data_IF_959542091291
#
_entry.id   IF_959542091291
#
_cell.length_a   1.000
_cell.length_b   1.000
_cell.length_c   1.000
_cell.angle_alpha   90.00
_cell.angle_beta   90.00
_cell.angle_gamma   90.00
#
_symmetry.space_group_name_H-M   'P 1'
#
loop_
_entity.id
_entity.type
_entity.pdbx_description
1 polymer ?
#
# COMPACT_ATOMS: atom_id res chain seq x y z
N UNK A 1 33.47 -29.74 21.48
CA UNK A 1 33.23 -30.08 19.79
C UNK A 1 31.87 -29.20 19.31
N UNK A 2 32.74 -28.00 19.11
CA UNK A 2 31.73 -26.64 18.95
C UNK A 2 31.47 -27.10 17.40
N UNK A 3 30.18 -27.35 17.01
CA UNK A 3 29.45 -27.12 15.22
C UNK A 3 29.48 -25.89 15.07
N UNK A 4 29.72 -25.30 13.77
CA UNK A 4 29.30 -24.12 13.78
C UNK A 4 28.26 -23.72 13.02
N UNK A 5 27.42 -24.31 12.76
CA UNK A 5 26.04 -24.16 12.04
C UNK A 5 24.95 -23.69 12.96
N UNK A 6 25.34 -23.93 14.01
CA UNK A 6 23.94 -23.18 15.04
C UNK A 6 24.02 -21.78 15.24
N UNK A 7 24.93 -21.30 15.17
CA UNK A 7 24.60 -19.71 15.51
C UNK A 7 24.20 -18.92 14.43
N UNK A 8 23.99 -19.58 12.89
CA UNK A 8 23.81 -18.39 11.94
C UNK A 8 21.61 -18.63 11.92
N UNK A 9 20.92 -19.04 12.65
CA UNK A 9 19.31 -18.97 12.72
C UNK A 9 19.43 -18.53 14.14
N UNK A 10 20.26 -18.07 14.86
CA UNK A 10 19.60 -16.99 16.46
C UNK A 10 20.24 -16.11 15.83
N UNK A 11 21.15 -15.40 14.92
CA UNK A 11 20.89 -13.94 14.69
C UNK A 11 19.78 -13.31 13.83
N UNK A 12 19.09 -14.60 13.20
CA UNK A 12 17.57 -14.09 12.15
C UNK A 12 16.80 -13.56 12.93
N UNK A 13 16.46 -14.29 13.94
CA UNK A 13 15.63 -14.42 15.80
C UNK A 13 15.73 -12.97 16.06
N UNK A 14 17.31 -12.51 16.74
CA UNK A 14 17.28 -11.32 17.63
C UNK A 14 17.36 -9.96 17.05
N UNK A 15 15.63 -9.52 16.84
CA UNK A 15 15.58 -7.52 16.36
C UNK A 15 14.29 -7.48 16.22
N UNK A 16 13.70 -6.70 17.08
CA UNK A 16 12.58 -5.87 16.73
C UNK A 16 11.76 -5.98 15.21
N UNK A 17 10.62 -6.31 15.26
CA UNK A 17 9.61 -5.63 14.15
C UNK A 17 10.49 -6.28 12.36
N UNK A 18 11.02 -7.73 12.35
CA UNK A 18 11.12 -8.22 10.90
C UNK A 18 10.26 -7.78 10.05
N UNK A 19 10.25 -7.75 8.67
CA UNK A 19 8.92 -7.42 8.00
C UNK A 19 8.39 -8.50 7.32
N UNK A 20 7.54 -8.65 6.97
CA UNK A 20 7.02 -10.07 6.13
C UNK A 20 7.55 -10.26 5.19
N UNK A 21 8.31 -9.63 4.78
CA UNK A 21 9.21 -10.44 3.12
C UNK A 21 10.22 -10.73 3.95
N UNK A 22 11.03 -10.26 5.26
CA UNK A 22 12.27 -11.31 5.61
C UNK A 22 11.53 -12.40 6.32
N UNK A 23 10.38 -12.42 7.36
CA UNK A 23 10.13 -14.09 7.88
C UNK A 23 9.66 -14.76 7.15
N UNK A 24 8.76 -14.16 5.55
CA UNK A 24 8.88 -15.39 4.42
C UNK A 24 9.97 -15.71 4.21
N UNK A 25 10.81 -14.51 3.55
CA UNK A 25 12.50 -15.41 3.30
C UNK A 25 12.29 -16.56 3.87
N UNK A 26 13.20 -16.11 5.11
CA UNK A 26 13.81 -17.03 6.41
C UNK A 26 12.82 -18.26 6.42
N UNK A 27 11.37 -18.62 6.46
CA UNK A 27 10.66 -19.59 6.25
C UNK A 27 11.12 -20.61 5.08
N UNK A 28 11.06 -19.90 3.69
CA UNK A 28 11.16 -20.23 2.48
C UNK A 28 12.82 -20.89 2.02
N UNK A 29 13.76 -20.66 2.90
CA UNK A 29 15.03 -21.43 3.11
C UNK A 29 15.22 -22.71 4.19
N UNK A 30 14.27 -22.20 4.93
CA UNK A 30 14.01 -23.18 5.72
C UNK A 30 13.54 -24.98 5.29
N UNK A 31 12.30 -24.21 4.08
CA UNK A 31 11.54 -24.95 3.64
C UNK A 31 12.25 -25.61 2.39
N UNK A 32 13.25 -24.79 1.49
CA UNK A 32 14.71 -25.19 0.90
C UNK A 32 15.36 -26.15 1.42
N UNK A 33 15.55 -26.59 2.17
CA UNK A 33 16.46 -27.61 3.19
C UNK A 33 16.02 -28.91 2.95
N UNK A 34 14.68 -29.22 2.49
CA UNK A 34 14.23 -30.48 2.50
C UNK A 34 13.59 -30.73 0.91
N UNK A 35 12.65 -29.59 0.56
CA UNK A 35 12.53 -29.28 -1.05
C UNK A 35 13.25 -28.49 -1.47
N UNK A 36 14.59 -28.36 -2.44
CA UNK A 36 14.80 -27.66 -2.98
C UNK A 36 14.33 -26.99 -4.29
N UNK A 37 13.79 -27.88 -4.62
CA UNK A 37 12.95 -27.72 -5.58
C UNK A 37 11.27 -26.73 -5.53
N UNK A 38 11.22 -26.14 -4.30
CA UNK A 38 10.25 -25.04 -3.93
C UNK A 38 11.30 -23.68 -4.23
N UNK A 39 11.30 -23.20 -5.61
CA UNK A 39 11.47 -21.95 -5.73
C UNK A 39 11.06 -20.40 -5.53
N UNK A 40 9.69 -20.60 -5.37
CA UNK A 40 9.03 -19.26 -5.15
C UNK A 40 7.98 -19.64 -4.20
N UNK A 41 8.06 -18.67 -3.07
CA UNK A 41 7.11 -18.45 -2.11
C UNK A 41 6.04 -17.10 -1.91
N UNK A 42 4.56 -16.87 -2.55
CA UNK A 42 4.41 -15.62 -2.72
C UNK A 42 3.31 -15.66 -1.87
N UNK A 43 2.14 -14.38 -1.21
CA UNK A 43 1.28 -13.99 -1.24
C UNK A 43 0.49 -13.15 -2.09
N UNK A 44 -0.79 -13.36 -2.52
CA UNK A 44 -1.25 -12.48 -3.28
C UNK A 44 -2.69 -11.88 -2.42
N UNK A 45 -2.86 -10.31 -2.11
CA UNK A 45 -3.89 -9.83 -1.08
C UNK A 45 -5.29 -10.12 -2.38
N UNK A 46 -6.19 -9.90 -1.24
CA UNK A 46 -7.51 -9.96 -1.93
C UNK A 46 -8.25 -8.79 -0.84
N UNK A 47 -8.54 -8.30 -1.83
CA UNK A 47 -9.70 -6.64 -1.24
C UNK A 47 -11.23 -7.22 -1.30
N UNK A 48 -11.12 -7.42 -0.82
CA UNK A 48 -13.26 -8.13 -0.73
C UNK A 48 -14.32 -6.46 -1.09
N UNK A 49 -14.20 -5.45 -0.84
CA UNK A 49 -14.55 -3.98 -1.70
C UNK A 49 -14.63 -4.01 -3.10
N UNK A 50 -13.24 -4.20 -3.73
CA UNK A 50 -12.57 -4.02 -5.12
C UNK A 50 -12.86 -4.92 -5.66
N UNK A 51 -12.68 -6.30 -4.84
CA UNK A 51 -12.74 -7.36 -6.15
C UNK A 51 -11.13 -7.83 -6.63
N UNK A 52 -10.41 -6.89 -5.43
CA UNK A 52 -9.20 -6.98 -6.34
C UNK A 52 -7.57 -8.04 -5.32
N UNK A 53 -7.61 -8.82 -6.63
CA UNK A 53 -6.44 -9.60 -6.04
C UNK A 53 -4.93 -8.67 -6.76
N UNK A 54 -4.06 -8.37 -5.57
CA UNK A 54 -2.78 -7.56 -5.89
C UNK A 54 -1.53 -8.30 -5.55
N UNK A 55 -0.65 -8.39 -6.10
CA UNK A 55 0.86 -8.88 -5.57
C UNK A 55 1.04 -8.30 -4.35
N UNK A 56 1.66 -8.94 -3.16
CA UNK A 56 1.63 -8.23 -1.99
C UNK A 56 3.01 -8.26 -1.30
N UNK A 57 3.47 -9.80 -1.17
CA UNK A 57 5.04 -10.21 -0.89
C UNK A 57 5.37 -11.76 -1.64
N UNK A 58 6.81 -11.55 -2.11
CA UNK A 58 7.33 -13.29 -2.67
C UNK A 58 9.27 -13.07 -2.48
N UNK A 59 9.14 -14.32 -2.04
CA UNK A 59 10.41 -14.76 -1.86
C UNK A 59 10.85 -15.78 -3.01
N UNK A 60 11.60 -15.77 -3.71
CA UNK A 60 12.15 -15.78 -4.73
C UNK A 60 13.63 -16.65 -4.72
N UNK A 61 13.87 -17.70 -5.24
CA UNK A 61 15.20 -17.69 -5.42
C UNK A 61 16.32 -17.31 -6.66
N UNK A 62 14.97 -17.14 -7.67
CA UNK A 62 15.61 -15.98 -8.58
C UNK A 62 15.57 -14.60 -8.16
N UNK A 63 15.83 -13.62 -8.39
CA UNK A 63 15.69 -12.40 -8.66
C UNK A 63 14.46 -11.73 -9.11
N UNK A 64 13.88 -12.54 -9.71
CA UNK A 64 12.84 -12.43 -10.78
C UNK A 64 11.66 -12.67 -9.84
N UNK A 65 11.09 -11.33 -9.76
CA UNK A 65 9.32 -10.68 -9.02
C UNK A 65 8.93 -10.39 -9.61
N UNK A 66 7.38 -10.90 -9.61
CA UNK A 66 5.87 -10.37 -10.17
C UNK A 66 5.10 -9.13 -9.39
N UNK A 67 5.64 -7.70 -9.75
CA UNK A 67 5.56 -7.01 -8.68
C UNK A 67 4.38 -6.15 -9.75
N UNK A 68 4.06 -5.39 -8.44
CA UNK A 68 2.35 -4.74 -9.18
C UNK A 68 1.39 -5.13 -10.11
N UNK A 69 0.94 -6.46 -9.91
CA UNK A 69 0.35 -6.75 -10.54
C UNK A 69 -0.92 -7.34 -9.98
N UNK A 70 -2.36 -6.56 -10.74
CA UNK A 70 -3.51 -6.69 -10.49
C UNK A 70 -4.23 -7.22 -11.00
N UNK A 71 -5.18 -7.79 -10.70
CA UNK A 71 -6.56 -8.48 -11.50
C UNK A 71 -7.94 -8.78 -10.71
N UNK A 72 -9.07 -8.45 -11.14
CA UNK A 72 -10.14 -9.02 -10.33
C UNK A 72 -10.67 -10.68 -10.11
N UNK A 73 -10.80 -11.24 -8.97
CA UNK A 73 -11.11 -11.91 -8.76
C UNK A 73 -12.36 -12.87 -9.53
N UNK A 74 -13.05 -12.29 -9.83
CA UNK A 74 -14.40 -12.92 -10.75
C UNK A 74 -13.46 -12.94 -12.48
N UNK A 75 -12.53 -12.45 -12.32
CA UNK A 75 -11.74 -12.57 -13.74
C UNK A 75 -11.01 -13.79 -13.59
N UNK A 76 -10.06 -14.14 -12.63
CA UNK A 76 -9.57 -15.50 -12.28
C UNK A 76 -10.38 -16.80 -11.89
N UNK A 77 -11.42 -17.81 -12.40
CA UNK A 77 -12.29 -18.40 -12.76
C UNK A 77 -11.44 -19.70 -11.66
N UNK A 78 -10.47 -20.10 -11.69
CA UNK A 78 -9.09 -20.95 -11.02
C UNK A 78 -8.83 -20.86 -9.55
N UNK A 79 -8.68 -19.35 -9.43
CA UNK A 79 -9.02 -19.02 -7.36
C UNK A 79 -10.46 -19.00 -7.02
N UNK A 80 -10.98 -18.25 -7.92
CA UNK A 80 -12.37 -18.35 -7.57
C UNK A 80 -13.18 -19.22 -7.35
N UNK A 81 -12.82 -20.44 -7.91
CA UNK A 81 -12.89 -22.08 -7.32
C UNK A 81 -12.51 -22.30 -5.79
N UNK A 82 -11.03 -21.98 -5.78
CA UNK A 82 -10.67 -22.38 -4.46
C UNK A 82 -11.06 -21.42 -3.62
N UNK A 83 -11.45 -20.34 -3.60
CA UNK A 83 -12.29 -18.89 -2.79
C UNK A 83 -13.70 -19.75 -2.26
N UNK A 84 -14.41 -20.51 -3.29
CA UNK A 84 -15.34 -20.71 -3.11
C UNK A 84 -15.23 -22.64 -2.10
N UNK A 85 -14.56 -22.82 -2.42
CA UNK A 85 -14.50 -24.39 -2.15
C UNK A 85 -13.77 -24.72 -1.01
N UNK A 86 -13.11 -23.20 -0.59
CA UNK A 86 -12.05 -23.49 0.40
C UNK A 86 -11.43 -24.69 0.50
N UNK A 87 -10.94 -25.24 -0.21
CA UNK A 87 -9.89 -26.15 -0.46
C UNK A 87 -8.45 -25.33 -1.35
N UNK A 88 -7.65 -25.93 -0.90
CA UNK A 88 -5.62 -25.86 -1.84
C UNK A 88 -5.68 -26.37 -2.91
N UNK A 89 -5.65 -26.50 -4.28
CA UNK A 89 -4.76 -26.98 -4.91
C UNK A 89 -3.40 -26.98 -5.59
N UNK A 90 -3.32 -28.28 -5.61
CA UNK A 90 -1.69 -28.13 -6.69
C UNK A 90 -2.25 -28.61 -8.33
N UNK A 91 -1.31 -27.35 -9.21
CA UNK A 91 -0.93 -27.53 -10.44
C UNK A 91 -0.14 -28.48 -10.73
N UNK A 92 0.18 -29.84 -11.70
CA UNK A 92 1.55 -30.64 -11.48
C UNK A 92 1.72 -30.16 -12.69
N UNK A 93 0.79 -29.24 -13.89
CA UNK A 93 1.64 -28.98 -14.86
C UNK A 93 1.03 -27.26 -15.40
N UNK A 94 1.47 -26.13 -15.35
CA UNK A 94 1.61 -24.18 -15.20
C UNK A 94 1.01 -24.48 -16.81
N UNK A 95 1.79 -24.89 -17.49
CA UNK A 95 1.81 -24.64 -19.64
C UNK A 95 0.72 -25.62 -19.93
N UNK A 96 0.43 -26.87 -19.11
CA UNK A 96 -0.85 -27.44 -20.04
C UNK A 96 -2.25 -27.51 -19.14
N UNK A 97 -2.15 -26.71 -18.07
CA UNK A 97 -3.18 -26.63 -16.86
C UNK A 97 -3.69 -25.28 -17.24
N UNK A 98 -2.97 -24.14 -17.05
CA UNK A 98 -3.46 -22.85 -17.20
C UNK A 98 -3.58 -22.42 -18.22
N UNK A 99 -4.34 -22.62 -19.30
CA UNK A 99 -4.34 -22.51 -20.91
C UNK A 99 -5.32 -20.55 -21.42
N UNK A 100 -5.66 -20.47 -20.47
CA UNK A 100 -6.18 -19.01 -20.43
C UNK A 100 -4.99 -18.56 -20.41
N UNK A 101 -4.59 -17.23 -21.18
CA UNK A 101 -3.53 -16.18 -21.14
C UNK A 101 -4.29 -15.09 -20.20
N UNK A 102 -3.33 -15.23 -18.71
CA UNK A 102 -3.17 -14.11 -17.99
C UNK A 102 -1.98 -13.28 -18.10
N UNK A 103 -1.70 -12.08 -17.22
CA UNK A 103 -0.23 -11.65 -17.19
C UNK A 103 0.42 -12.05 -16.17
N UNK A 104 -0.38 -12.88 -15.56
CA UNK A 104 0.25 -13.45 -14.29
C UNK A 104 0.61 -15.01 -14.87
N UNK A 105 -0.44 -15.81 -15.26
CA UNK A 105 -0.34 -16.98 -16.05
C UNK A 105 1.46 -17.17 -17.19
N UNK A 106 1.52 -15.61 -18.20
CA UNK A 106 2.33 -15.71 -19.01
C UNK A 106 3.13 -14.97 -18.04
N UNK A 107 3.41 -14.51 -17.22
CA UNK A 107 4.85 -14.09 -16.39
C UNK A 107 5.58 -15.76 -15.92
N UNK A 108 4.27 -16.40 -15.17
CA UNK A 108 5.17 -17.49 -14.50
C UNK A 108 5.64 -18.69 -15.69
N UNK A 109 5.29 -18.95 -17.01
CA UNK A 109 5.56 -19.60 -18.17
C UNK A 109 7.17 -19.26 -18.86
N UNK A 110 6.96 -17.72 -18.48
CA UNK A 110 8.26 -16.71 -19.17
C UNK A 110 9.38 -17.15 -18.48
N UNK A 111 9.10 -17.58 -16.59
CA UNK A 111 10.17 -17.79 -15.91
C UNK A 111 10.52 -19.27 -15.71
N UNK A 112 9.98 -19.74 -16.54
CA UNK A 112 9.76 -21.21 -15.76
C UNK A 112 9.39 -21.87 -15.10
N UNK A 113 7.88 -21.62 -14.64
CA UNK A 113 7.53 -22.35 -13.42
C UNK A 113 6.40 -22.83 -14.60
N UNK A 114 6.43 -24.43 -13.42
CA UNK A 114 5.98 -25.48 -14.08
C UNK A 114 4.81 -26.23 -13.19
N UNK A 115 5.06 -25.95 -11.69
CA UNK A 115 4.02 -26.34 -10.94
C UNK A 115 3.39 -25.49 -9.65
N UNK A 116 2.61 -25.92 -9.30
CA UNK A 116 1.98 -24.82 -7.62
C UNK A 116 1.02 -25.26 -7.09
N UNK A 117 1.28 -25.42 -5.94
CA UNK A 117 0.83 -25.46 -4.77
C UNK A 117 0.15 -24.42 -4.08
N UNK A 118 -1.13 -23.76 -4.50
CA UNK A 118 -2.14 -22.54 -3.82
C UNK A 118 -2.94 -22.89 -2.83
N UNK A 119 -2.60 -21.98 -1.75
CA UNK A 119 -3.81 -22.61 -0.27
C UNK A 119 -4.65 -20.90 -0.18
N UNK A 120 -5.78 -20.90 -0.19
CA UNK A 120 -6.41 -19.58 -0.03
C UNK A 120 -6.22 -19.24 1.66
N UNK A 121 -6.38 -18.24 2.12
CA UNK A 121 -6.14 -17.67 2.85
C UNK A 121 -7.45 -17.06 3.78
N UNK A 122 -7.76 -17.32 4.95
CA UNK A 122 -9.24 -17.10 5.42
C UNK A 122 -9.24 -16.25 7.00
N UNK A 123 -9.99 -15.25 7.16
CA UNK A 123 -10.53 -14.75 8.46
C UNK A 123 -12.13 -14.74 8.49
N UNK A 124 -12.28 -15.41 9.76
CA UNK A 124 -12.97 -15.60 10.29
C UNK A 124 -14.58 -15.94 8.71
N UNK A 125 -14.07 -16.99 8.18
CA UNK A 125 -14.71 -17.57 6.51
C UNK A 125 -14.56 -16.62 5.28
N UNK A 126 -14.32 -15.19 5.86
CA UNK A 126 -13.95 -14.39 4.57
C UNK A 126 -12.20 -14.71 4.42
N UNK A 127 -11.98 -14.34 2.53
CA UNK A 127 -11.11 -14.85 1.73
C UNK A 127 -10.20 -13.57 2.01
N UNK A 128 -9.05 -14.06 2.43
CA UNK A 128 -8.50 -12.45 2.58
C UNK A 128 -7.01 -12.24 1.58
N UNK A 129 -6.53 -13.64 1.15
CA UNK A 129 -5.71 -13.86 0.56
C UNK A 129 -5.27 -15.27 -0.13
N UNK A 130 -4.16 -15.53 -1.35
CA UNK A 130 -3.77 -16.81 -1.53
C UNK A 130 -2.74 -16.74 -1.56
N UNK A 131 -2.07 -18.01 -1.17
CA UNK A 131 -0.26 -18.50 -1.13
C UNK A 131 -0.40 -19.44 -1.82
N UNK A 132 0.82 -19.27 -2.42
CA UNK A 132 1.41 -19.45 -3.57
C UNK A 132 2.75 -20.81 -3.51
N UNK A 133 2.88 -21.25 -3.62
CA UNK A 133 4.60 -22.30 -3.71
C UNK A 133 4.56 -22.57 -5.05
N UNK A 134 5.70 -21.94 -5.79
CA UNK A 134 5.90 -22.28 -7.08
C UNK A 134 7.26 -23.35 -7.23
N UNK A 135 7.06 -24.01 -8.20
CA UNK A 135 8.42 -24.62 -8.28
C UNK A 135 8.69 -24.44 -10.16
N UNK A 136 9.41 -25.00 -10.43
CA UNK A 136 10.27 -24.97 -11.57
C UNK A 136 10.52 -26.12 -12.52
N UNK A 137 10.01 -27.02 -11.38
CA UNK A 137 10.23 -28.75 -12.01
C UNK A 137 8.64 -29.19 -11.83
N UNK A 138 7.79 -29.56 -13.00
CA UNK A 138 6.55 -30.35 -13.35
C UNK A 138 6.32 -31.34 -12.78
N UNK A 139 5.41 -31.89 -11.79
CA UNK A 139 4.77 -33.01 -11.04
C UNK A 139 5.51 -32.85 -9.54
N UNK A 140 6.00 -31.41 -9.32
CA UNK A 140 6.48 -31.67 -8.07
C UNK A 140 6.41 -31.95 -6.80
N UNK A 141 5.22 -31.46 -6.60
CA UNK A 141 4.25 -31.64 -5.81
C UNK A 141 3.84 -33.20 -5.34
N UNK A 142 3.74 -34.04 -4.65
CA UNK A 142 3.34 -35.58 -4.25
C UNK A 142 2.76 -34.82 -2.33
N UNK A 143 1.98 -36.10 -2.52
CA UNK A 143 1.02 -36.26 -0.68
C UNK A 143 1.81 -35.84 0.35
N UNK A 144 3.42 -36.32 0.15
CA UNK A 144 4.27 -35.94 1.47
C UNK A 144 4.52 -34.32 1.19
N UNK A 145 5.15 -34.09 0.22
CA UNK A 145 5.54 -32.51 -0.13
C UNK A 145 4.08 -31.64 0.43
N UNK A 146 3.10 -31.63 -0.28
CA UNK A 146 1.91 -31.33 0.36
C UNK A 146 1.75 -31.05 1.78
N UNK A 147 1.65 -32.27 2.60
CA UNK A 147 0.86 -32.32 3.75
C UNK A 147 2.30 -31.66 4.67
N UNK A 148 3.59 -31.39 4.52
CA UNK A 148 4.57 -30.86 4.88
C UNK A 148 4.42 -29.05 4.91
N UNK A 149 3.79 -28.73 3.25
CA UNK A 149 3.74 -27.65 3.18
C UNK A 149 2.57 -26.82 3.71
N UNK A 150 1.87 -27.99 4.09
CA UNK A 150 0.88 -27.26 4.82
C UNK A 150 0.84 -26.82 6.28
N UNK A 151 1.60 -27.31 6.47
CA UNK A 151 2.35 -26.84 7.95
C UNK A 151 2.54 -25.53 7.89
N UNK A 152 3.60 -25.13 6.95
CA UNK A 152 4.54 -24.04 6.79
C UNK A 152 3.55 -22.79 6.14
N UNK A 153 2.24 -23.36 5.24
CA UNK A 153 1.26 -22.50 4.91
C UNK A 153 0.44 -21.81 6.20
N UNK A 154 0.34 -22.81 6.83
CA UNK A 154 -0.94 -22.45 7.87
C UNK A 154 0.06 -21.27 9.25
N UNK A 155 1.30 -21.46 8.86
CA UNK A 155 2.64 -20.47 9.79
C UNK A 155 2.69 -19.33 8.62
N UNK A 156 2.46 -19.74 7.96
CA UNK A 156 2.93 -18.33 7.02
C UNK A 156 1.25 -17.56 6.78
N UNK A 157 0.21 -18.22 6.75
CA UNK A 157 -0.84 -17.52 6.93
C UNK A 157 -1.00 -16.67 7.97
N UNK A 158 -0.81 -17.59 9.30
CA UNK A 158 -1.20 -16.79 10.41
C UNK A 158 0.12 -15.73 10.78
N UNK A 159 1.01 -15.33 10.28
CA UNK A 159 1.59 -14.45 10.22
C UNK A 159 1.09 -13.24 9.33
N UNK A 160 0.64 -13.72 8.40
CA UNK A 160 0.28 -12.73 7.07
C UNK A 160 -0.95 -12.15 7.78
N UNK A 161 -1.84 -13.10 8.41
CA UNK A 161 -2.99 -12.12 9.32
C UNK A 161 -2.61 -11.52 10.28
N UNK A 162 -1.85 -11.81 11.10
CA UNK A 162 -1.60 -11.14 12.13
C UNK A 162 -1.06 -10.10 12.00
N UNK A 163 -0.11 -9.77 10.71
CA UNK A 163 0.39 -8.74 10.39
C UNK A 163 -0.85 -7.59 9.10
N UNK A 164 -1.59 -7.97 8.81
CA UNK A 164 -2.70 -7.42 7.85
C UNK A 164 -3.96 -7.35 8.98
N UNK A 165 -3.77 -7.47 10.50
CA UNK A 165 -5.00 -7.10 11.31
C UNK A 165 -4.67 -6.31 12.10
N UNK A 166 -2.88 -5.82 12.16
CA UNK A 166 -1.83 -4.75 12.91
C UNK A 166 -2.48 -3.46 12.08
N UNK A 167 -2.55 -3.59 10.79
CA UNK A 167 -2.52 -2.65 9.68
C UNK A 167 -3.93 -2.49 9.59
N UNK A 168 -5.08 -2.98 9.69
CA UNK A 168 -6.15 -2.94 10.24
C UNK A 168 -7.01 -2.13 11.11
N UNK A 169 -6.24 -2.75 12.09
CA UNK A 169 -6.72 -1.82 13.34
C UNK A 169 -5.85 -0.63 13.92
N UNK A 170 -4.64 -0.37 13.30
CA UNK A 170 -4.15 1.01 12.55
C UNK A 170 -5.33 2.13 11.89
N UNK A 171 -5.43 1.36 10.65
CA UNK A 171 -6.04 2.31 10.14
C UNK A 171 -7.46 2.18 10.14
N UNK A 172 -8.19 1.71 11.48
CA UNK A 172 -9.66 1.58 11.93
C UNK A 172 -9.26 2.46 12.92
N UNK A 173 -8.88 2.62 13.53
CA UNK A 173 -8.02 3.61 14.95
C UNK A 173 -8.33 4.98 14.04
N UNK A 174 -7.36 5.05 12.94
CA UNK A 174 -7.25 6.18 12.85
C UNK A 174 -8.39 6.71 11.45
N UNK A 175 -9.02 5.98 11.10
CA UNK A 175 -9.90 6.51 10.72
C UNK A 175 -11.54 6.62 11.23
N UNK A 176 -11.57 6.33 13.01
CA UNK A 176 -12.14 6.72 14.00
C UNK A 176 -11.56 8.15 13.90
N UNK A 177 -10.56 8.41 14.24
CA UNK A 177 -9.85 9.78 14.66
C UNK A 177 -10.27 10.88 13.67
N UNK A 178 -9.63 10.84 12.01
CA UNK A 178 -10.34 11.14 10.87
C UNK A 178 -11.77 11.12 10.76
N UNK A 179 -12.08 10.17 10.97
CA UNK A 179 -13.77 10.61 10.89
C UNK A 179 -14.16 11.45 12.28
N UNK A 180 -14.14 11.52 13.31
CA UNK A 180 -14.01 12.57 14.21
C UNK A 180 -13.59 13.99 13.79
N UNK A 181 -12.55 14.11 12.90
CA UNK A 181 -11.85 15.46 12.71
C UNK A 181 -13.14 15.89 11.14
N UNK A 182 -13.25 14.55 10.52
CA UNK A 182 -14.40 15.16 9.41
C UNK A 182 -16.03 15.63 10.12
N UNK A 183 -16.32 15.35 11.09
CA UNK A 183 -17.86 15.82 11.38
C UNK A 183 -17.55 17.59 11.47
N UNK A 184 -16.37 17.76 11.77
CA UNK A 184 -16.24 19.26 11.83
C UNK A 184 -15.93 19.89 10.61
N UNK A 185 -15.09 19.42 9.61
CA UNK A 185 -14.50 20.04 8.20
C UNK A 185 -15.42 19.57 6.91
N UNK A 186 -15.62 20.32 6.07
CA UNK A 186 -15.93 20.55 4.91
C UNK A 186 -15.61 19.57 4.01
N UNK A 187 -14.56 18.73 3.98
CA UNK A 187 -13.91 17.89 3.16
C UNK A 187 -14.88 16.90 3.14
N UNK A 188 -15.29 16.11 1.87
CA UNK A 188 -16.08 15.01 1.53
C UNK A 188 -15.24 13.66 2.06
N UNK A 189 -15.52 12.16 2.13
CA UNK A 189 -15.25 11.33 2.73
C UNK A 189 -14.68 11.00 1.05
N UNK A 190 -15.10 11.55 -0.13
CA UNK A 190 -14.83 10.83 -1.54
C UNK A 190 -13.51 11.88 -1.60
N UNK A 191 -13.03 13.12 -1.23
CA UNK A 191 -11.98 13.89 -1.46
C UNK A 191 -10.98 12.73 -0.89
N UNK A 192 -10.77 12.01 0.53
CA UNK A 192 -9.75 11.04 0.94
C UNK A 192 -9.61 9.81 -0.03
N UNK A 193 -10.81 9.41 -0.85
CA UNK A 193 -10.53 8.38 -1.57
C UNK A 193 -10.16 8.27 -3.03
N UNK A 194 -10.39 9.80 -3.55
CA UNK A 194 -9.37 10.14 -4.63
C UNK A 194 -8.14 10.39 -4.36
N UNK A 195 -7.91 10.88 -3.77
CA UNK A 195 -6.36 11.60 -3.07
C UNK A 195 -5.88 9.73 -2.50
N UNK A 196 -6.03 9.26 -2.12
CA UNK A 196 -5.40 7.91 -1.73
C UNK A 196 -5.20 6.98 -3.25
N UNK A 197 -6.01 7.27 -4.19
CA UNK A 197 -5.97 6.16 -5.79
C UNK A 197 -4.69 6.89 -6.25
N UNK A 198 -5.47 8.82 -6.30
CA UNK A 198 -3.77 9.13 -6.52
C UNK A 198 -2.79 9.20 -6.91
N UNK A 199 -2.56 8.40 -5.13
CA UNK A 199 -1.08 8.37 -4.51
C UNK A 199 -0.57 7.41 -4.69
N UNK A 200 -1.23 6.26 -5.25
CA UNK A 200 -1.58 4.66 -5.61
C UNK A 200 -0.82 4.90 -7.27
N UNK A 201 -1.56 5.17 -7.78
CA UNK A 201 -1.25 5.74 -8.92
C UNK A 201 0.35 6.25 -9.27
N UNK A 202 0.44 7.32 -8.70
CA UNK A 202 1.79 7.87 -8.93
C UNK A 202 3.18 6.90 -8.06
N UNK A 203 3.04 6.38 -6.90
CA UNK A 203 3.70 4.97 -6.61
C UNK A 203 3.79 4.59 -7.56
N UNK A 204 2.76 3.50 -8.01
CA UNK A 204 2.93 2.59 -8.95
C UNK A 204 4.15 2.92 -9.99
N UNK A 205 3.81 4.07 -10.70
CA UNK A 205 4.79 4.53 -11.96
C UNK A 205 6.00 5.19 -11.55
N UNK A 206 6.34 5.62 -10.23
CA UNK A 206 7.46 5.56 -9.53
C UNK A 206 8.17 4.49 -9.07
N UNK A 207 7.39 3.47 -8.87
CA UNK A 207 8.31 2.74 -8.01
C UNK A 207 9.68 2.25 -8.35
N UNK A 208 10.27 1.94 -9.69
CA UNK A 208 11.58 1.65 -10.20
C UNK A 208 12.41 2.71 -10.16
N UNK A 209 11.79 3.86 -10.06
CA UNK A 209 12.86 5.28 -10.12
C UNK A 209 13.46 5.28 -8.27
N UNK A 210 12.38 4.90 -7.74
CA UNK A 210 12.26 5.00 -5.92
C UNK A 210 12.83 4.14 -5.27
N UNK A 211 12.91 2.31 -5.76
CA UNK A 211 12.99 1.51 -5.15
C UNK A 211 11.23 0.99 -4.57
N UNK A 212 10.29 1.42 -4.88
CA UNK A 212 8.85 1.51 -4.02
C UNK A 212 8.60 -0.22 -4.21
N UNK A 213 8.86 -0.85 -3.45
CA UNK A 213 7.76 -2.16 -3.74
C UNK A 213 6.58 -2.34 -2.92
N UNK A 214 5.82 -3.18 -3.19
CA UNK A 214 4.16 -3.53 -3.17
C UNK A 214 3.54 -2.95 -1.67
N UNK A 215 4.39 -3.39 -0.65
CA UNK A 215 4.27 -3.12 0.88
C UNK A 215 4.21 -1.72 0.73
N UNK A 216 5.17 -0.72 0.36
CA UNK A 216 5.22 0.47 0.51
C UNK A 216 3.72 1.18 -0.16
N UNK A 217 3.86 0.95 -1.53
CA UNK A 217 2.87 1.45 -2.13
C UNK A 217 1.62 0.97 -1.43
N UNK A 218 1.09 0.03 -1.23
CA UNK A 218 -0.14 -0.26 0.28
C UNK A 218 -0.46 1.07 1.19
N UNK A 219 0.87 0.68 1.92
CA UNK A 219 0.50 1.85 3.11
C UNK A 219 0.59 3.16 2.50
N UNK A 220 1.51 3.39 1.70
CA UNK A 220 1.06 5.07 1.35
C UNK A 220 -0.18 5.23 0.66
N UNK A 221 -1.09 3.84 -0.17
CA UNK A 221 -2.30 3.74 -0.41
C UNK A 221 -3.39 4.16 1.17
N UNK A 222 -2.99 3.23 2.29
CA UNK A 222 -3.77 3.56 2.83
C UNK A 222 -3.76 4.33 4.30
N UNK A 223 -2.38 5.50 4.28
CA UNK A 223 -2.02 6.50 5.17
C UNK A 223 -2.43 7.80 4.25
N UNK A 224 -2.65 7.95 3.34
CA UNK A 224 -2.57 9.16 2.20
C UNK A 224 -3.92 9.89 3.16
N UNK A 225 -5.14 9.07 3.43
CA UNK A 225 -5.90 9.73 4.38
C UNK A 225 -5.49 10.57 5.58
N UNK A 226 -4.78 10.08 5.84
CA UNK A 226 -4.40 10.46 7.42
C UNK A 226 -3.61 12.00 7.48
N UNK A 227 -3.18 12.41 6.10
CA UNK A 227 -2.57 13.71 6.47
C UNK A 227 -2.80 15.10 6.98
N UNK A 228 -4.63 15.01 7.33
CA UNK A 228 -5.02 16.19 7.05
C UNK A 228 -5.52 15.29 9.28
N UNK A 229 -5.20 14.65 9.65
CA UNK A 229 -5.97 13.88 11.06
C UNK A 229 -5.63 15.51 11.91
N UNK A 230 -4.59 16.08 12.18
CA UNK A 230 -4.67 17.05 13.35
C UNK A 230 -5.42 17.57 13.30
N UNK A 231 -6.62 18.13 12.22
CA UNK A 231 -7.82 19.18 12.02
C UNK A 231 -8.53 19.04 13.08
N UNK A 232 -8.76 17.91 13.79
CA UNK A 232 -9.46 17.13 14.97
C UNK A 232 -9.23 18.57 16.05
N UNK A 233 -7.83 18.74 16.71
CA UNK A 233 -7.62 19.79 16.94
C UNK A 233 -7.67 21.02 17.20
N UNK A 234 -8.06 21.59 15.80
CA UNK A 234 -8.31 22.93 15.43
C UNK A 234 -9.81 23.76 15.45
N UNK A 235 -9.37 24.91 16.36
CA UNK A 235 -11.15 25.38 16.84
C UNK A 235 -11.70 25.90 15.42
N UNK A 236 -13.34 25.75 15.83
CA UNK A 236 -14.09 25.52 15.09
C UNK A 236 -14.49 27.29 14.18
N UNK A 237 -13.67 27.84 14.83
CA UNK A 237 -13.86 29.36 14.50
C UNK A 237 -12.74 29.77 13.20
N UNK A 238 -11.88 28.93 13.59
CA UNK A 238 -10.74 29.23 12.35
C UNK A 238 -10.98 27.77 11.36
N UNK A 239 -11.22 26.69 11.94
CA UNK A 239 -11.19 25.61 10.95
C UNK A 239 -12.90 25.69 10.21
N UNK A 240 -14.14 26.31 10.42
CA UNK A 240 -15.32 26.77 9.69
C UNK A 240 -15.94 27.97 9.36
N UNK A 241 -14.66 28.68 9.55
CA UNK A 241 -14.60 30.45 9.28
C UNK A 241 -14.49 30.93 7.81
N UNK A 242 -15.98 31.34 7.40
CA UNK A 242 -16.85 31.35 5.63
C UNK A 242 -15.71 32.59 5.69
N UNK A 243 -14.70 32.37 5.11
CA UNK A 243 -13.96 33.15 3.96
C UNK A 243 -12.40 33.08 4.45
N UNK A 244 -11.22 34.35 4.45
CA UNK A 244 -10.10 33.76 4.11
C UNK A 244 -9.57 34.19 5.78
N UNK A 245 -8.57 33.54 5.71
CA UNK A 245 -8.16 33.22 7.22
C UNK A 245 -7.17 34.48 7.23
N UNK A 246 -6.67 35.34 8.28
CA UNK A 246 -6.03 36.04 8.41
C UNK A 246 -4.89 35.51 9.46
N UNK A 247 -3.69 36.44 9.60
CA UNK A 247 -1.90 35.79 9.87
C UNK A 247 -1.97 34.87 10.69
N UNK A 248 -3.10 35.56 12.14
CA UNK A 248 -2.92 34.44 13.23
C UNK A 248 -3.75 33.38 13.37
N UNK A 249 -4.84 33.74 12.58
CA UNK A 249 -5.94 32.18 12.04
C UNK A 249 -4.72 31.23 11.24
N UNK A 250 -4.31 31.74 10.36
CA UNK A 250 -3.13 30.83 9.52
C UNK A 250 -2.00 30.27 10.52
N UNK A 251 -1.37 30.97 11.45
CA UNK A 251 -0.79 30.60 12.74
C UNK A 251 -1.30 29.36 13.32
N UNK A 252 -2.54 29.31 13.94
CA UNK A 252 -3.47 28.57 14.14
C UNK A 252 -3.58 27.13 13.41
N UNK A 253 -4.05 27.42 12.18
CA UNK A 253 -4.56 26.33 10.93
C UNK A 253 -3.44 25.40 10.95
N UNK A 254 -2.02 25.92 10.76
CA UNK A 254 -0.89 25.39 10.38
C UNK A 254 -0.71 24.49 12.01
N UNK A 255 -0.96 24.69 12.86
CA UNK A 255 -0.68 23.68 13.49
C UNK A 255 -1.62 22.14 13.37
N UNK A 256 -2.21 22.17 12.61
CA UNK A 256 -2.96 20.44 12.09
C UNK A 256 -2.02 19.39 12.29
N UNK A 257 -0.73 20.07 11.53
CA UNK A 257 0.61 19.45 11.17
C UNK A 257 1.30 18.71 12.55
N UNK A 258 1.49 19.29 13.93
CA UNK A 258 1.61 19.30 15.05
C UNK A 258 1.05 18.51 15.94
N UNK A 259 -0.43 18.66 15.90
CA UNK A 259 -1.89 18.01 16.52
C UNK A 259 -1.65 16.38 15.67
N UNK A 260 -1.36 16.05 14.34
CA UNK A 260 -1.24 14.91 13.96
C UNK A 260 -0.10 14.14 13.92
N UNK A 261 1.00 14.98 13.72
CA UNK A 261 2.22 14.19 14.25
C UNK A 261 2.15 13.57 16.11
N UNK A 262 1.46 14.15 17.35
CA UNK A 262 1.53 13.99 17.71
C UNK A 262 0.12 13.17 18.07
N UNK A 263 -0.68 12.88 17.79
CA UNK A 263 -1.47 11.21 17.25
C UNK A 263 -0.86 10.64 16.46
N UNK A 264 -0.69 10.95 15.26
CA UNK A 264 0.36 9.26 14.92
C UNK A 264 1.60 9.05 15.93
N UNK A 265 2.14 9.79 16.60
CA UNK A 265 3.20 9.57 17.93
C UNK A 265 2.83 8.32 18.82
N UNK A 266 1.55 8.88 19.59
CA UNK A 266 0.60 8.17 20.65
C UNK A 266 -0.14 7.29 20.02
N UNK A 267 -0.48 6.71 18.76
CA UNK A 267 -0.90 5.61 18.11
C UNK A 267 -0.07 4.69 17.79
N UNK A 268 1.28 5.19 17.05
CA UNK A 268 2.42 4.01 17.55
C UNK A 268 2.99 3.68 18.65
N UNK A 269 2.92 4.22 19.57
CA UNK A 269 3.38 3.88 20.64
C UNK A 269 2.04 3.30 21.78
N UNK A 270 1.03 3.55 21.80
CA UNK A 270 0.17 2.64 22.20
C UNK A 270 -0.32 1.28 21.34
N UNK A 271 0.87 1.47 20.42
CA UNK A 271 0.52 -0.27 20.13
C UNK A 271 1.71 -1.14 19.43
N UNK A 272 2.98 -0.27 20.76
CA UNK A 272 4.29 -0.97 20.51
C UNK A 272 4.35 -1.29 19.23
N UNK A 273 4.15 -0.38 17.99
CA UNK A 273 5.06 -0.17 16.51
C UNK A 273 6.00 0.58 15.93
N UNK A 274 7.05 0.59 17.50
CA UNK A 274 7.97 1.65 17.11
C UNK A 274 8.75 1.51 15.79
N UNK A 275 9.76 2.21 15.25
CA UNK A 275 10.41 1.64 14.18
C UNK A 275 10.29 0.82 13.41
N UNK A 276 8.84 0.71 12.61
CA UNK A 276 8.65 -0.11 11.36
C UNK A 276 8.37 0.54 10.20
N UNK A 277 8.52 0.06 9.36
CA UNK A 277 8.25 0.79 7.80
C UNK A 277 7.10 1.09 7.85
N UNK A 278 6.15 1.11 8.19
CA UNK A 278 4.50 1.36 8.46
C UNK A 278 4.36 2.67 9.30
N UNK A 279 5.17 3.05 10.08
CA UNK A 279 4.53 3.94 10.99
C UNK A 279 5.55 4.88 10.53
N UNK A 280 6.53 4.50 10.21
CA UNK A 280 7.29 5.64 9.42
C UNK A 280 6.51 6.65 7.84
N UNK A 281 6.17 5.74 7.42
CA UNK A 281 5.09 6.14 6.38
C UNK A 281 4.15 7.01 6.72
N UNK A 282 3.39 6.72 7.89
CA UNK A 282 2.33 7.27 8.25
C UNK A 282 2.27 8.63 8.50
N UNK A 283 3.83 8.75 9.66
CA UNK A 283 4.42 9.72 10.01
C UNK A 283 4.85 10.76 9.49
N UNK A 284 5.58 10.45 8.23
CA UNK A 284 5.67 11.16 7.17
C UNK A 284 4.86 12.14 6.55
N UNK A 285 3.97 11.01 5.81
CA UNK A 285 2.94 12.03 5.00
C UNK A 285 2.43 13.11 5.86
N UNK A 286 2.16 12.88 7.44
CA UNK A 286 1.15 13.56 7.89
C UNK A 286 2.08 14.58 8.24
N UNK A 287 3.57 14.84 8.79
CA UNK A 287 4.33 15.64 9.23
C UNK A 287 5.04 16.25 8.20
N UNK A 288 4.87 16.00 7.17
CA UNK A 288 5.22 16.35 5.87
C UNK A 288 4.47 16.94 4.55
N UNK A 289 3.63 16.43 4.58
CA UNK A 289 2.44 16.69 3.36
C UNK A 289 2.25 18.15 2.73
N UNK A 290 2.60 19.35 4.06
CA UNK A 290 2.97 20.85 3.55
C UNK A 290 4.20 21.43 3.35
N UNK A 291 5.32 20.67 3.54
CA UNK A 291 6.24 20.71 3.20
C UNK A 291 6.45 21.50 1.08
N UNK A 292 6.69 22.41 0.76
CA UNK A 292 7.49 22.69 -0.23
C UNK A 292 8.51 22.47 -0.63
N UNK A 293 9.14 21.99 -1.67
CA UNK A 293 10.30 21.55 -2.47
C UNK A 293 11.54 22.87 -1.76
N UNK A 294 10.83 24.32 -2.75
CA UNK A 294 11.37 25.57 -2.38
C UNK A 294 12.04 26.00 -1.03
N UNK A 295 11.38 25.42 0.39
CA UNK A 295 12.20 25.66 1.44
C UNK A 295 10.87 26.59 2.36
N UNK A 296 10.06 26.97 1.49
CA UNK A 296 8.53 28.08 2.07
C UNK A 296 7.28 27.07 2.32
N UNK A 297 7.64 25.55 2.43
CA UNK A 297 6.62 25.10 3.22
C UNK A 297 6.40 25.22 5.00
N UNK A 298 5.80 24.52 5.37
CA UNK A 298 5.53 24.37 7.02
C UNK A 298 5.52 22.62 7.43
N UNK A 299 6.10 22.37 8.96
CA UNK A 299 6.83 23.10 9.56
C UNK A 299 8.02 23.30 9.89
N UNK A 300 8.61 22.59 8.83
CA UNK A 300 10.28 22.89 9.23
C UNK A 300 11.39 23.08 7.63
N UNK A 301 10.02 23.67 6.65
CA UNK A 301 10.49 24.84 5.48
C UNK A 301 11.58 23.78 5.22
N UNK A 302 11.58 22.48 4.78
CA UNK A 302 12.13 21.53 4.04
C UNK A 302 12.40 21.67 2.34
N UNK A 303 13.87 21.61 1.94
CA UNK A 303 14.11 21.59 0.43
C UNK A 303 13.19 20.12 -0.02
N UNK A 304 13.43 20.25 -1.70
CA UNK A 304 12.95 18.68 -1.82
C UNK A 304 13.42 17.72 -1.28
N UNK A 305 14.69 17.87 -1.91
CA UNK A 305 15.69 16.26 -1.77
C UNK A 305 15.43 16.15 -0.12
N UNK A 306 14.91 16.92 0.48
CA UNK A 306 14.73 16.34 2.57
C UNK A 306 13.36 15.47 2.40
N UNK A 307 12.49 15.84 1.66
CA UNK A 307 11.14 15.43 2.17
C UNK A 307 10.89 14.20 1.61
N UNK A 308 10.36 13.42 2.45
CA UNK A 308 10.34 11.98 2.00
C UNK A 308 9.42 11.40 0.90
N UNK A 309 9.17 10.77 -0.11
CA UNK A 309 8.74 10.03 -1.47
C UNK A 309 7.33 9.84 -0.89
N UNK A 310 6.78 9.67 -0.02
CA UNK A 310 5.11 9.45 0.38
C UNK A 310 4.88 10.97 0.22
N UNK A 311 5.45 12.05 1.32
CA UNK A 311 4.84 13.27 1.75
C UNK A 311 5.15 13.68 0.16
N UNK A 312 5.93 13.42 -0.64
CA UNK A 312 5.97 14.18 -1.78
C UNK A 312 4.55 13.78 -2.69
N UNK A 313 4.22 12.46 -2.74
CA UNK A 313 3.70 12.11 -3.63
C UNK A 313 1.83 12.75 -3.04
N UNK A 314 1.88 12.72 -1.75
CA UNK A 314 0.78 13.05 -1.14
C UNK A 314 0.21 14.67 -1.45
N UNK A 315 0.98 15.18 -1.33
CA UNK A 315 1.40 16.66 -1.70
C UNK A 315 0.90 17.19 -2.97
N UNK A 316 0.88 16.49 -4.04
CA UNK A 316 0.58 16.50 -5.52
C UNK A 316 -0.62 15.62 -5.81
N UNK A 317 -1.21 14.65 -4.90
CA UNK A 317 -2.48 14.35 -5.22
C UNK A 317 -3.42 15.26 -4.42
N UNK A 318 -3.00 15.94 -3.08
CA UNK A 318 -4.35 17.04 -2.58
C UNK A 318 -4.02 17.89 -3.42
N UNK A 319 -3.31 18.71 -4.02
CA UNK A 319 -3.22 19.78 -4.53
C UNK A 319 -3.73 19.69 -6.25
N UNK A 320 -3.76 18.47 -6.56
CA UNK A 320 -4.74 17.96 -8.21
C UNK A 320 -6.07 17.67 -7.56
N UNK A 321 -6.66 16.91 -6.64
CA UNK A 321 -7.83 17.02 -5.97
C UNK A 321 -8.63 18.44 -5.74
N UNK A 322 -8.02 18.93 -5.31
CA UNK A 322 -8.27 20.43 -5.09
C UNK A 322 -8.55 21.37 -5.90
N UNK A 323 -7.78 21.24 -6.88
CA UNK A 323 -7.68 21.82 -8.17
C UNK A 323 -9.46 21.55 -8.96
N UNK A 324 -9.42 20.23 -9.16
CA UNK A 324 -9.66 19.09 -10.25
C UNK A 324 -11.13 18.98 -9.58
N UNK A 325 -11.82 18.83 -8.32
CA UNK A 325 -13.11 18.54 -7.77
C UNK A 325 -13.83 20.02 -7.26
N UNK A 326 -14.60 20.40 -7.12
CA UNK A 326 -15.97 21.23 -6.85
C UNK A 326 -15.71 21.43 -5.17
N UNK A 327 -15.20 22.50 -4.60
CA UNK A 327 -14.93 23.11 -3.49
C UNK A 327 -16.83 23.87 -3.39
N UNK A 328 -17.11 24.17 -2.07
CA UNK A 328 -18.27 24.96 -1.62
C UNK A 328 -18.05 26.40 -2.37
N UNK A 329 -16.48 26.95 -2.35
CA UNK A 329 -16.51 28.37 -3.06
C UNK A 329 -15.33 28.27 -4.45
N UNK A 330 -15.62 27.22 -5.06
CA UNK A 330 -14.91 27.13 -6.28
C UNK A 330 -15.31 25.75 -7.23
N UNK A 331 -15.55 26.02 -8.26
CA UNK A 331 -15.80 25.53 -9.41
C UNK A 331 -14.77 24.37 -9.88
N UNK A 332 -14.51 23.02 -10.33
CA UNK A 332 -13.37 22.30 -10.64
C UNK A 332 -12.91 23.13 -11.78
N UNK A 333 -11.23 23.17 -12.12
CA UNK A 333 -10.58 23.29 -13.05
C UNK A 333 -10.63 23.11 -14.24
N UNK A 334 -10.54 23.54 -15.33
CA UNK A 334 -10.27 22.73 -17.05
C UNK A 334 -9.55 21.73 -16.42
N UNK A 335 -9.38 20.47 -17.18
CA UNK A 335 -8.15 19.91 -16.61
C UNK A 335 -6.66 20.60 -17.18
N UNK A 336 -6.82 21.37 -18.90
CA UNK A 336 -5.51 21.86 -19.13
C UNK A 336 -5.01 22.78 -18.12
N UNK A 337 -5.89 23.62 -17.39
CA UNK A 337 -5.41 24.69 -16.03
C UNK A 337 -4.85 23.86 -15.28
N UNK A 338 -5.26 22.60 -14.80
CA UNK A 338 -5.04 22.05 -13.81
C UNK A 338 -3.39 21.37 -14.00
N UNK A 339 -3.47 20.95 -15.62
CA UNK A 339 -1.87 20.34 -15.52
C UNK A 339 -1.00 21.47 -15.86
N UNK A 340 -1.36 22.71 -16.48
CA UNK A 340 -0.78 24.10 -16.38
C UNK A 340 -0.21 24.25 -15.14
N UNK A 341 -0.93 24.85 -14.10
CA UNK A 341 -0.32 24.94 -12.88
C UNK A 341 0.54 23.62 -11.96
N UNK A 342 0.06 22.92 -12.14
CA UNK A 342 0.83 21.93 -11.65
C UNK A 342 2.06 21.80 -12.20
N UNK A 343 2.34 21.80 -13.27
CA UNK A 343 3.83 22.07 -14.04
C UNK A 343 4.04 23.41 -13.68
N UNK A 344 3.45 24.67 -13.51
CA UNK A 344 3.92 25.62 -12.98
C UNK A 344 4.81 25.24 -11.64
N UNK A 345 3.77 24.62 -10.80
CA UNK A 345 4.03 24.20 -9.51
C UNK A 345 5.72 23.77 -9.26
N UNK A 346 5.81 22.59 -10.33
CA UNK A 346 7.31 21.78 -10.52
C UNK A 346 8.21 22.64 -10.80
N UNK A 347 8.29 24.05 -11.73
CA UNK A 347 9.10 24.54 -12.29
C UNK A 347 9.54 25.56 -11.32
N UNK A 348 8.90 25.37 -10.22
CA UNK A 348 8.78 26.46 -9.31
C UNK A 348 9.64 25.63 -7.89
N UNK A 349 9.78 24.41 -8.15
CA UNK A 349 10.17 23.22 -7.29
C UNK A 349 9.71 23.35 -6.01
N UNK A 350 8.37 23.51 -6.15
CA UNK A 350 7.03 23.66 -4.70
C UNK A 350 6.78 22.00 -4.61
N UNK A 351 6.09 21.61 -5.87
CA UNK A 351 5.78 20.27 -6.09
C UNK A 351 7.23 18.94 -6.73
N UNK A 352 6.80 18.15 -6.86
CA UNK A 352 8.08 17.11 -7.34
C UNK A 352 7.86 17.18 -8.54
N UNK A 353 8.40 17.16 -9.83
CA UNK A 353 8.30 16.95 -11.29
C UNK A 353 7.84 15.56 -11.63
N UNK A 354 8.60 15.03 -10.86
CA UNK A 354 8.89 13.21 -11.46
C UNK A 354 7.10 13.01 -10.71
N UNK A 355 6.82 13.23 -9.36
CA UNK A 355 5.41 12.59 -9.21
C UNK A 355 4.28 13.14 -9.95
N UNK A 356 4.41 14.72 -10.17
CA UNK A 356 3.60 15.80 -11.12
C UNK A 356 3.38 15.10 -12.16
N UNK A 357 4.44 14.30 -13.32
CA UNK A 357 4.81 13.78 -14.75
C UNK A 357 4.01 12.15 -14.75
N UNK A 358 4.22 11.44 -13.75
CA UNK A 358 3.45 10.63 -13.17
C UNK A 358 1.91 10.55 -12.80
N UNK A 359 1.35 11.42 -12.01
CA UNK A 359 0.03 11.84 -12.29
C UNK A 359 -0.65 12.09 -13.51
N UNK A 360 0.29 13.12 -14.52
CA UNK A 360 -0.42 13.78 -15.79
C UNK A 360 -0.50 12.80 -16.60
N UNK A 361 0.65 11.88 -16.34
CA UNK A 361 0.74 11.00 -17.59
C UNK A 361 -0.37 9.69 -17.85
N UNK A 362 -1.19 9.61 -16.12
CA UNK A 362 -2.12 8.51 -16.35
C UNK A 362 -3.47 8.96 -16.03
N UNK A 363 -3.60 9.75 -17.65
CA UNK A 363 -4.94 10.81 -17.18
C UNK A 363 -6.20 9.39 -17.41
N UNK A 364 -6.40 8.85 -18.50
CA UNK A 364 -7.08 7.75 -17.92
C UNK A 364 -7.83 7.01 -17.09
N UNK A 365 -6.86 6.64 -15.95
CA UNK A 365 -7.35 6.02 -14.82
C UNK A 365 -7.57 7.52 -13.50
N UNK A 366 -6.84 8.79 -13.42
CA UNK A 366 -7.62 9.55 -13.03
C UNK A 366 -8.98 9.85 -13.40
N UNK A 367 -9.72 10.01 -14.74
CA UNK A 367 -10.91 9.95 -15.21
C UNK A 367 -11.50 9.28 -14.11
N UNK A 368 -11.05 7.82 -14.42
CA UNK A 368 -11.65 6.49 -13.64
C UNK A 368 -11.93 6.92 -12.31
N UNK A 369 -10.75 7.45 -11.53
CA UNK A 369 -10.89 7.72 -10.14
C UNK A 369 -12.41 8.99 -9.97
N UNK A 370 -12.08 9.65 -10.55
CA UNK A 370 -12.72 11.27 -10.50
C UNK A 370 -14.36 10.64 -10.67
N UNK A 371 -14.68 9.45 -11.46
CA UNK A 371 -16.12 8.88 -11.96
C UNK A 371 -16.62 8.40 -10.99
N UNK A 372 -15.59 7.22 -10.07
CA UNK A 372 -15.66 6.32 -9.49
C UNK A 372 -16.28 6.83 -7.92
N UNK A 373 -15.29 7.55 -7.65
CA UNK A 373 -15.69 8.34 -6.24
C UNK A 373 -15.88 9.85 -6.23
N UNK A 374 -17.22 10.28 -7.18
CA UNK A 374 -17.39 11.73 -7.54
C UNK A 374 -18.63 11.80 -5.96
N UNK A 375 -18.52 13.22 -5.54
CA UNK A 375 -19.10 13.58 -4.96
C UNK A 375 -20.56 13.08 -4.82
N UNK A 376 -20.86 12.97 -3.70
CA UNK A 376 -22.90 12.75 -3.79
C UNK A 376 -23.21 14.24 -4.08
N UNK A 377 -24.37 14.45 -4.64
CA UNK A 377 -24.85 15.21 -4.87
C UNK A 377 -26.21 15.33 -4.24
N UNK A 378 -26.38 15.33 -2.91
CA UNK A 378 -27.20 15.74 -2.23
C UNK A 378 -28.46 16.86 -2.51
#
# INVERSE_FOLDING_TARGET
MDHPDFNVLTESFSGSHASLSKSLQAIHEAIGLRYPYIDRVAIALYEPHTDLLKTFISSNKDDQKLVRYEAHLKDVPSLLSLATSHQSRIISDIPATLCTPTTHTNWLKEHDYHSSLTVPIYRANKLNAFLFFDSKIAHSFDAESARFLEVFADLISQLFLLQINQIHSLVGTVQVASGLARIRDLETGQHLERMANYARLMAQALAHTYELDDEFIEYLYLFAPLHDIGKVGIPDSVLLKPGKLDAAEWDIMRRHVEIGVTITKKIIADMDLEDSVITRIMHNIVAYHHERGDGKGYPYGMQLEQIPIEARIVAVADVYDALSNKRPYKEPWREEEIVAELRKEAGLRRLDSQCVEALIAAKEQRLAIQVQFADKID
#
